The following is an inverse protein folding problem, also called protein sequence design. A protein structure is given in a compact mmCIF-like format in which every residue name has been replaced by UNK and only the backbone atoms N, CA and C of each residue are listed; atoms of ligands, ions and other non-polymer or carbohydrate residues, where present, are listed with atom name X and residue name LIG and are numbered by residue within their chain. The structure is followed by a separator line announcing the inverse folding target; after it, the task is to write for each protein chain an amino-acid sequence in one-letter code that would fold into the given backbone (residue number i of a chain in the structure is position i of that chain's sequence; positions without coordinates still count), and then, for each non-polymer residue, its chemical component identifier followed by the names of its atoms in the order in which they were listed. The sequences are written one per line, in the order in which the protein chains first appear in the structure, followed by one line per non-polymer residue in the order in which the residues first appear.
data_IF_267171518356
#
_entry.id   IF_267171518356
#
_cell.length_a   1.000
_cell.length_b   1.000
_cell.length_c   1.000
_cell.angle_alpha   90.00
_cell.angle_beta   90.00
_cell.angle_gamma   90.00
#
_symmetry.space_group_name_H-M   'P 1'
#
loop_
_entity.id
_entity.type
_entity.pdbx_description
1 polymer ?
#
# COMPACT_ATOMS: atom_id res chain seq x y z
N UNK A 1 -49.74 -28.79 -21.91
CA UNK A 1 -51.03 -29.38 -22.56
C UNK A 1 -50.00 -29.48 -23.67
N UNK A 2 -49.86 -30.41 -24.59
CA UNK A 2 -49.09 -31.67 -24.05
C UNK A 2 -48.11 -31.95 -25.34
N UNK A 3 -46.66 -32.46 -24.36
CA UNK A 3 -45.84 -32.75 -25.24
C UNK A 3 -45.54 -34.40 -24.57
N UNK A 4 -46.06 -35.17 -24.71
CA UNK A 4 -46.92 -36.65 -24.64
C UNK A 4 -47.12 -37.29 -25.62
N UNK A 5 -46.99 -37.37 -26.82
CA UNK A 5 -47.27 -38.28 -28.03
C UNK A 5 -45.89 -38.19 -28.77
N UNK A 6 -45.62 -39.89 -28.67
CA UNK A 6 -44.93 -40.28 -29.74
C UNK A 6 -43.62 -40.98 -29.29
N UNK A 7 -43.74 -41.94 -28.45
CA UNK A 7 -42.71 -42.75 -28.45
C UNK A 7 -43.22 -44.27 -29.48
N UNK A 8 -42.60 -45.28 -30.11
CA UNK A 8 -43.01 -46.00 -30.71
C UNK A 8 -42.94 -45.83 -32.57
N UNK A 9 -41.40 -45.56 -33.02
CA UNK A 9 -41.46 -46.22 -34.58
C UNK A 9 -40.10 -47.14 -34.23
N UNK A 10 -39.99 -48.73 -34.09
CA UNK A 10 -39.57 -49.79 -34.08
C UNK A 10 -38.82 -49.78 -35.44
N UNK A 11 -37.51 -50.47 -35.99
CA UNK A 11 -36.91 -50.50 -37.22
C UNK A 11 -35.72 -51.07 -37.05
N UNK A 12 -35.31 -51.70 -36.65
CA UNK A 12 -34.55 -52.93 -36.88
C UNK A 12 -33.25 -52.80 -38.05
N UNK A 13 -31.88 -52.92 -37.71
CA UNK A 13 -31.32 -53.82 -38.62
C UNK A 13 -29.73 -54.04 -38.13
N UNK A 14 -29.12 -55.10 -37.82
CA UNK A 14 -28.24 -56.09 -37.68
C UNK A 14 -26.95 -55.45 -36.94
N UNK A 15 -26.30 -56.62 -35.74
CA UNK A 15 -26.45 -57.73 -35.57
C UNK A 15 -25.03 -58.14 -36.43
N UNK A 16 -23.74 -58.63 -36.25
CA UNK A 16 -22.93 -59.88 -35.28
C UNK A 16 -21.34 -59.27 -34.88
N UNK A 17 -21.25 -59.62 -33.78
CA UNK A 17 -19.71 -60.32 -34.04
C UNK A 17 -18.44 -59.31 -33.47
N UNK A 18 -17.52 -59.62 -32.04
CA UNK A 18 -17.55 -61.26 -31.53
C UNK A 18 -16.65 -60.82 -29.76
N UNK A 19 -17.11 -61.16 -28.92
CA UNK A 19 -16.39 -61.45 -27.81
C UNK A 19 -14.60 -61.56 -27.60
N UNK A 20 -14.29 -61.60 -26.77
CA UNK A 20 -13.82 -61.17 -25.37
C UNK A 20 -12.80 -61.67 -24.63
N UNK A 21 -12.31 -60.88 -23.65
CA UNK A 21 -11.69 -61.26 -22.81
C UNK A 21 -11.90 -60.73 -21.47
N UNK A 22 -11.46 -61.33 -20.40
CA UNK A 22 -11.86 -60.93 -18.87
C UNK A 22 -10.24 -60.03 -18.28
N UNK A 23 -11.18 -59.02 -17.10
CA UNK A 23 -10.40 -59.38 -15.68
C UNK A 23 -9.23 -58.16 -16.35
N UNK A 24 -9.71 -57.18 -15.62
CA UNK A 24 -8.45 -56.03 -14.54
C UNK A 24 -9.78 -55.68 -13.76
N UNK A 25 -10.49 -55.67 -12.62
CA UNK A 25 -10.64 -54.45 -11.58
C UNK A 25 -9.69 -53.74 -11.04
N UNK A 26 -9.59 -52.67 -11.85
CA UNK A 26 -8.74 -51.45 -11.15
C UNK A 26 -9.60 -50.66 -10.24
N UNK A 27 -10.14 -50.54 -9.22
CA UNK A 27 -10.65 -49.64 -8.59
C UNK A 27 -9.79 -48.12 -8.57
N UNK A 28 -9.69 -47.33 -9.34
CA UNK A 28 -9.06 -46.04 -8.91
C UNK A 28 -10.23 -45.30 -8.18
N UNK A 29 -9.95 -45.65 -7.04
CA UNK A 29 -10.47 -44.76 -6.39
C UNK A 29 -10.62 -42.95 -6.51
N UNK A 30 -11.29 -42.29 -7.36
CA UNK A 30 -11.41 -41.33 -7.36
C UNK A 30 -11.39 -40.24 -5.80
N UNK A 31 -10.51 -40.08 -5.47
CA UNK A 31 -10.39 -39.11 -4.18
C UNK A 31 -10.73 -38.02 -5.06
N UNK A 32 -11.85 -37.57 -4.92
CA UNK A 32 -12.15 -36.06 -4.85
C UNK A 32 -11.33 -35.83 -3.40
N UNK A 33 -10.53 -34.86 -3.94
CA UNK A 33 -10.03 -33.87 -2.97
C UNK A 33 -10.70 -32.76 -2.86
N UNK A 34 -11.43 -32.97 -2.20
CA UNK A 34 -12.18 -31.61 -1.60
C UNK A 34 -11.16 -30.76 -1.16
N UNK A 35 -10.55 -29.87 -1.69
CA UNK A 35 -9.95 -28.91 -1.48
C UNK A 35 -10.90 -27.75 -0.67
N UNK A 36 -10.62 -28.05 1.08
CA UNK A 36 -10.96 -27.56 1.68
C UNK A 36 -9.91 -25.47 1.45
N UNK A 37 -10.72 -24.87 0.70
CA UNK A 37 -10.58 -23.35 0.32
C UNK A 37 -10.91 -23.15 1.63
N UNK A 38 -9.96 -23.16 2.71
CA UNK A 38 -9.70 -22.36 4.05
C UNK A 38 -10.26 -20.90 3.56
N UNK A 39 -11.25 -20.63 4.33
CA UNK A 39 -12.08 -19.03 3.84
C UNK A 39 -10.69 -18.49 5.04
N UNK A 40 -9.96 -17.30 3.98
CA UNK A 40 -8.69 -16.76 4.42
C UNK A 40 -9.99 -14.93 4.31
N UNK A 41 -10.41 -14.98 5.88
CA UNK A 41 -11.01 -13.68 6.01
C UNK A 41 -10.05 -12.61 5.74
N UNK A 42 -10.28 -11.78 4.53
CA UNK A 42 -9.42 -10.96 3.98
C UNK A 42 -9.89 -9.76 4.11
N UNK A 43 -11.13 -9.46 5.24
CA UNK A 43 -11.16 -8.11 6.19
C UNK A 43 -10.01 -7.67 7.15
N UNK A 44 -9.25 -8.72 7.90
CA UNK A 44 -8.21 -8.36 8.67
C UNK A 44 -6.84 -7.81 7.74
N UNK A 45 -6.77 -7.37 6.33
CA UNK A 45 -6.13 -6.82 5.62
C UNK A 45 -6.20 -5.51 4.98
N UNK A 46 -7.27 -5.11 5.93
CA UNK A 46 -7.93 -3.78 5.27
C UNK A 46 -7.37 -2.81 6.01
N UNK A 47 -6.25 -1.86 5.70
CA UNK A 47 -6.51 -0.91 6.72
C UNK A 47 -6.69 0.33 7.05
N UNK A 48 -6.79 1.09 7.85
CA UNK A 48 -7.48 2.55 8.11
C UNK A 48 -6.09 3.59 7.55
N UNK A 49 -6.98 4.30 6.16
CA UNK A 49 -6.12 5.23 5.40
C UNK A 49 -7.07 6.59 5.24
N UNK A 50 -8.12 7.07 5.91
CA UNK A 50 -8.42 8.27 6.15
C UNK A 50 -9.11 8.25 4.51
N UNK A 51 -9.38 7.21 3.96
CA UNK A 51 -9.61 7.97 2.27
C UNK A 51 -8.60 7.68 1.23
N UNK A 52 -6.96 7.89 2.27
CA UNK A 52 -6.05 7.92 1.26
C UNK A 52 -6.06 7.07 0.21
N UNK A 53 -5.67 5.58 0.51
CA UNK A 53 -5.46 4.50 0.15
C UNK A 53 -6.50 3.35 0.00
N UNK A 54 -8.01 3.61 0.69
CA UNK A 54 -8.85 3.23 0.26
C UNK A 54 -10.35 4.00 1.73
N UNK A 55 -11.34 3.22 1.28
CA UNK A 55 -12.92 4.11 1.88
C UNK A 55 -12.80 3.23 3.00
N UNK A 56 -12.20 2.54 4.01
CA UNK A 56 -12.32 1.61 4.77
C UNK A 56 -12.74 2.17 6.34
N UNK A 57 -13.66 2.15 6.86
CA UNK A 57 -14.50 3.11 7.86
C UNK A 57 -14.91 4.52 7.17
N UNK A 58 -15.06 4.98 5.64
CA UNK A 58 -15.26 6.11 5.30
C UNK A 58 -16.92 6.28 4.91
N UNK A 59 -17.87 5.53 5.46
CA UNK A 59 -18.97 5.77 5.23
C UNK A 59 -19.79 6.60 6.68
N UNK A 60 -20.31 7.82 5.86
CA UNK A 60 -20.81 7.91 4.49
C UNK A 60 -19.45 8.87 3.97
N UNK A 61 -18.82 8.71 2.44
CA UNK A 61 -17.81 9.26 2.03
C UNK A 61 -16.91 10.62 2.62
N UNK A 62 -18.36 11.26 3.27
CA UNK A 62 -17.80 13.15 4.11
C UNK A 62 -17.05 12.53 5.08
N UNK A 63 -17.00 11.46 6.16
CA UNK A 63 -16.41 11.45 7.14
C UNK A 63 -14.89 11.28 6.80
N UNK A 64 -14.32 11.15 5.88
CA UNK A 64 -12.85 10.97 5.43
C UNK A 64 -12.99 12.04 4.94
N UNK A 65 -13.42 13.31 4.15
CA UNK A 65 -13.34 14.38 3.79
C UNK A 65 -12.52 15.11 4.85
N UNK A 66 -11.28 15.56 5.00
CA UNK A 66 -10.78 16.58 5.80
C UNK A 66 -11.92 18.25 6.09
N UNK A 67 -12.47 18.43 7.24
CA UNK A 67 -12.64 19.98 7.06
C UNK A 67 -12.12 21.27 7.14
N UNK A 68 -12.08 21.69 6.18
CA UNK A 68 -11.29 23.01 6.25
C UNK A 68 -12.04 24.83 6.02
N UNK A 69 -11.40 25.79 6.45
CA UNK A 69 -11.87 26.55 6.55
C UNK A 69 -11.71 27.14 4.97
N UNK A 70 -12.62 28.36 4.21
CA UNK A 70 -12.79 28.69 3.29
C UNK A 70 -11.32 29.64 3.09
N UNK A 71 -10.73 30.03 4.21
CA UNK A 71 -9.09 30.71 3.92
C UNK A 71 -8.14 29.84 3.94
N UNK A 72 -8.58 28.33 4.15
CA UNK A 72 -7.34 27.26 4.00
C UNK A 72 -7.04 27.03 2.56
N UNK A 73 -5.79 26.91 2.19
CA UNK A 73 -5.00 26.61 1.39
C UNK A 73 -5.62 25.35 0.52
N UNK A 74 -6.54 25.14 -0.96
CA UNK A 74 -6.48 24.15 -1.85
C UNK A 74 -5.28 23.01 -1.55
N UNK A 75 -5.15 21.97 -1.53
CA UNK A 75 -4.32 20.98 -1.72
C UNK A 75 -4.06 21.12 -2.90
N UNK A 76 -2.60 20.91 -3.74
CA UNK A 76 -2.45 20.44 -4.37
C UNK A 76 -2.53 19.37 -4.98
N UNK A 77 -3.21 19.14 -6.24
CA UNK A 77 -2.91 17.74 -7.31
C UNK A 77 -1.80 17.12 -7.29
N UNK A 78 -1.58 15.71 -7.58
CA UNK A 78 -0.51 15.35 -8.28
C UNK A 78 -0.71 15.53 -9.38
N UNK A 79 1.02 15.14 -10.49
CA UNK A 79 0.93 14.77 -11.73
C UNK A 79 -0.32 13.79 -12.00
N UNK A 80 -0.71 13.25 -12.79
CA UNK A 80 -1.40 12.13 -13.28
C UNK A 80 -0.03 10.59 -13.63
N UNK A 81 1.46 11.26 -13.63
CA UNK A 81 2.08 10.39 -13.26
C UNK A 81 3.44 11.18 -13.04
N UNK A 82 4.41 10.71 -12.13
CA UNK A 82 5.80 11.38 -11.70
C UNK A 82 6.86 10.06 -10.79
N UNK A 83 7.75 10.48 -11.04
CA UNK A 83 8.66 9.86 -10.37
C UNK A 83 9.37 10.85 -9.07
N UNK A 84 10.00 10.28 -8.08
CA UNK A 84 11.09 10.85 -7.64
C UNK A 84 11.77 9.47 -6.58
N UNK A 85 12.94 10.34 -6.30
CA UNK A 85 13.84 9.98 -5.24
C UNK A 85 13.57 10.62 -4.15
N UNK A 86 14.14 10.14 -3.35
CA UNK A 86 13.61 10.95 -1.43
C UNK A 86 14.88 10.12 -0.59
N UNK A 87 15.43 11.03 0.44
CA UNK A 87 15.61 10.34 1.31
C UNK A 87 15.06 10.25 2.74
N UNK A 88 14.84 9.62 3.44
CA UNK A 88 14.07 9.21 4.87
C UNK A 88 15.04 9.26 6.01
N UNK A 89 14.09 9.92 6.69
CA UNK A 89 14.38 10.46 8.16
C UNK A 89 13.96 9.96 8.85
N UNK A 90 14.71 8.70 9.72
CA UNK A 90 13.51 7.73 10.44
C UNK A 90 14.27 8.73 12.27
N UNK A 91 13.47 9.21 13.00
CA UNK A 91 13.79 10.46 14.07
C UNK A 91 13.33 9.75 15.28
N UNK A 92 13.85 9.30 16.16
CA UNK A 92 14.03 8.85 17.75
C UNK A 92 14.49 9.40 18.56
N UNK A 93 15.21 10.65 18.30
CA UNK A 93 15.57 11.40 19.70
C UNK A 93 15.30 12.67 19.06
N UNK A 94 14.58 13.60 20.44
CA UNK A 94 14.31 14.68 20.24
C UNK A 94 12.95 15.03 19.31
N UNK A 95 12.46 14.43 18.46
CA UNK A 95 10.92 14.20 17.66
C UNK A 95 9.99 15.08 18.32
N UNK A 96 9.95 15.27 19.07
CA UNK A 96 8.98 15.86 20.07
C UNK A 96 9.62 17.64 19.96
N UNK A 97 10.52 18.20 19.65
CA UNK A 97 10.93 19.38 19.84
C UNK A 97 11.56 19.66 18.54
N UNK A 98 11.22 18.56 17.83
CA UNK A 98 11.89 18.91 16.08
C UNK A 98 10.94 18.12 15.63
N UNK A 99 9.50 18.55 15.31
CA UNK A 99 8.68 17.93 14.37
C UNK A 99 8.94 17.84 12.75
N UNK A 100 8.30 17.19 12.07
CA UNK A 100 8.51 17.58 10.50
C UNK A 100 7.41 18.17 10.11
N UNK A 101 7.21 19.45 9.16
CA UNK A 101 8.45 18.78 7.93
C UNK A 101 9.51 19.18 7.98
N UNK A 102 10.03 18.29 7.77
CA UNK A 102 12.11 18.83 7.66
C UNK A 102 13.00 19.59 6.40
N UNK A 103 13.80 20.00 6.68
CA UNK A 103 14.50 20.33 5.75
C UNK A 103 15.74 19.03 5.53
N UNK A 104 16.53 19.47 4.35
CA UNK A 104 17.16 17.88 4.44
C UNK A 104 19.01 18.84 4.25
N UNK A 105 19.95 18.70 5.76
CA UNK A 105 19.34 17.61 6.57
C UNK A 105 18.34 18.57 7.68
N UNK A 106 17.64 17.85 8.31
CA UNK A 106 16.72 18.36 9.45
C UNK A 106 17.40 19.21 10.44
N UNK A 107 17.26 20.91 10.35
CA UNK A 107 17.75 21.63 11.00
C UNK A 107 17.00 21.17 12.57
N UNK A 108 18.23 21.55 13.45
CA UNK A 108 18.32 21.38 14.82
C UNK A 108 18.36 19.94 15.58
N UNK A 109 18.78 18.89 14.58
CA UNK A 109 18.51 17.75 14.86
C UNK A 109 20.00 17.14 14.92
N UNK A 110 21.11 16.30 15.14
CA UNK A 110 22.27 15.58 15.03
C UNK A 110 22.19 14.43 14.21
N UNK A 111 22.89 13.39 13.74
CA UNK A 111 22.76 11.94 12.48
C UNK A 111 22.69 10.96 14.24
N UNK A 112 23.00 11.44 15.37
CA UNK A 112 22.51 10.65 17.20
C UNK A 112 20.88 10.68 16.96
N UNK A 113 20.26 11.82 16.31
CA UNK A 113 19.00 11.66 17.22
C UNK A 113 17.99 10.89 15.44
N UNK A 114 18.39 10.78 14.40
CA UNK A 114 17.84 10.08 13.36
C UNK A 114 18.98 9.21 12.73
N UNK A 115 17.94 8.26 12.15
CA UNK A 115 18.78 7.29 10.81
C UNK A 115 18.76 8.08 9.52
N UNK A 116 19.54 7.79 8.54
CA UNK A 116 18.89 7.98 7.20
C UNK A 116 19.23 7.18 6.54
N UNK A 117 18.30 6.92 5.72
CA UNK A 117 17.68 6.18 4.50
C UNK A 117 17.72 6.46 3.29
N UNK A 118 17.33 5.74 2.23
CA UNK A 118 16.64 6.29 0.94
C UNK A 118 16.18 5.40 0.07
N UNK A 119 15.60 5.73 -1.05
CA UNK A 119 14.84 4.71 -1.88
C UNK A 119 14.01 5.65 -3.15
N UNK A 120 12.60 4.93 -3.51
CA UNK A 120 11.84 6.24 -4.65
C UNK A 120 10.98 5.55 -4.92
N UNK A 121 10.06 6.59 -5.60
CA UNK A 121 8.56 6.18 -5.74
C UNK A 121 8.41 6.46 -6.90
N UNK A 122 7.30 5.95 -7.47
CA UNK A 122 6.75 5.51 -8.88
C UNK A 122 5.52 5.93 -8.36
N UNK A 123 4.32 6.70 -9.67
CA UNK A 123 2.98 6.90 -9.79
C UNK A 123 2.51 6.70 -10.93
N UNK A 124 1.65 6.44 -11.22
CA UNK A 124 0.72 6.39 -12.85
C UNK A 124 -0.66 6.26 -12.12
N UNK A 125 -1.12 7.20 -12.19
CA UNK A 125 -3.01 7.48 -11.98
C UNK A 125 -3.52 6.58 -13.25
N UNK A 126 -3.31 6.58 -14.53
CA UNK A 126 -3.73 6.37 -15.30
C UNK A 126 -3.48 4.35 -16.29
N UNK A 127 -2.48 3.89 -15.00
CA UNK A 127 -2.60 2.52 -14.76
C UNK A 127 -3.91 2.05 -14.97
N UNK A 128 -3.85 1.02 -15.97
CA UNK A 128 -5.57 -0.25 -15.68
C UNK A 128 -4.82 -1.40 -15.82
N UNK A 129 -5.04 -2.52 -14.12
CA UNK A 129 -4.35 -3.76 -13.78
C UNK A 129 -5.22 -4.65 -15.18
N UNK A 130 -4.77 -5.55 -15.50
CA UNK A 130 -5.13 -6.69 -16.41
C UNK A 130 -6.69 -6.83 -16.25
N UNK A 131 -7.19 -7.48 -14.94
CA UNK A 131 -8.35 -7.73 -14.39
C UNK A 131 -9.41 -6.47 -14.12
N UNK A 132 -8.83 -5.19 -14.67
CA UNK A 132 -9.68 -4.00 -14.71
C UNK A 132 -10.26 -3.92 -13.17
N UNK A 133 -9.69 -4.47 -11.76
CA UNK A 133 -9.79 -3.86 -10.53
C UNK A 133 -9.09 -2.64 -10.21
N UNK A 134 -10.23 -1.80 -10.38
CA UNK A 134 -9.73 -0.39 -9.93
C UNK A 134 -8.64 0.30 -10.99
N UNK A 135 -8.33 1.43 -10.80
CA UNK A 135 -6.77 1.90 -11.60
C UNK A 135 -5.84 2.89 -10.66
N UNK A 136 -5.00 3.23 -11.10
CA UNK A 136 -3.82 3.49 -10.84
C UNK A 136 -2.87 2.70 -10.59
N UNK A 137 -1.30 3.19 -10.60
CA UNK A 137 -0.18 2.55 -9.83
C UNK A 137 0.48 3.29 -8.71
N UNK A 138 1.15 2.77 -8.06
CA UNK A 138 2.12 3.33 -7.15
C UNK A 138 3.45 2.27 -6.57
N UNK A 139 4.06 2.52 -6.42
CA UNK A 139 5.32 1.72 -6.14
C UNK A 139 6.22 2.47 -5.05
N UNK A 140 6.58 2.18 -3.87
CA UNK A 140 7.46 2.79 -3.05
C UNK A 140 8.41 1.95 -2.92
N UNK A 141 9.70 2.28 -3.06
CA UNK A 141 11.26 1.26 -3.19
C UNK A 141 12.09 1.83 -1.73
N UNK A 142 12.38 0.66 -1.08
CA UNK A 142 13.36 1.38 -0.07
C UNK A 142 14.45 0.48 -0.02
N UNK A 143 15.79 1.31 -0.23
CA UNK A 143 16.93 0.73 -0.56
C UNK A 143 17.54 0.51 0.87
N UNK A 144 18.19 -0.89 1.61
CA UNK A 144 18.08 -1.56 2.52
C UNK A 144 18.01 -1.59 4.13
N UNK A 145 16.55 -0.71 3.84
CA UNK A 145 15.78 -0.13 5.15
C UNK A 145 14.06 0.18 4.86
N UNK A 146 13.75 -0.93 4.62
CA UNK A 146 12.27 -1.08 4.45
C UNK A 146 11.65 -0.10 5.30
N UNK A 147 10.37 0.07 5.07
CA UNK A 147 9.16 0.85 5.53
C UNK A 147 9.20 0.54 7.27
N UNK A 148 9.66 1.23 8.04
CA UNK A 148 9.62 1.15 9.40
C UNK A 148 8.19 1.00 10.24
N UNK A 149 6.74 1.00 9.52
CA UNK A 149 5.62 0.99 10.26
C UNK A 149 4.72 -0.56 10.89
N UNK A 150 6.17 -1.88 10.65
CA UNK A 150 6.18 -2.98 10.88
C UNK A 150 6.85 -3.19 12.24
N UNK A 151 6.07 -4.48 13.17
CA UNK A 151 6.45 -4.43 14.32
C UNK A 151 7.65 -5.65 14.08
N UNK A 152 8.57 -5.33 13.45
CA UNK A 152 9.74 -6.25 13.23
C UNK A 152 10.94 -5.41 12.13
N UNK A 153 12.11 -5.93 13.03
CA UNK A 153 13.55 -5.14 12.08
C UNK A 153 13.55 -5.01 10.94
N UNK A 154 13.56 -3.59 10.46
CA UNK A 154 13.72 -3.55 8.89
C UNK A 154 14.94 -3.52 8.21
N UNK A 155 15.86 -3.99 8.36
CA UNK A 155 17.30 -3.71 7.48
C UNK A 155 17.26 -4.67 6.48
N UNK A 156 16.68 -4.59 5.30
CA UNK A 156 16.16 -5.04 4.40
C UNK A 156 15.62 -3.88 3.04
N UNK A 157 15.89 -4.58 2.03
CA UNK A 157 15.29 -3.56 0.42
C UNK A 157 14.48 -4.51 0.30
N UNK A 158 13.07 -3.78 -0.18
CA UNK A 158 11.51 -4.29 -0.11
C UNK A 158 11.11 -2.92 -1.16
N UNK A 159 9.78 -3.05 -1.37
CA UNK A 159 8.78 -2.46 -2.09
C UNK A 159 7.60 -2.43 -1.85
N UNK A 160 6.45 -1.60 -1.62
CA UNK A 160 5.12 -1.49 -1.55
C UNK A 160 4.53 -1.18 -2.73
N UNK A 161 4.15 -2.17 -3.66
CA UNK A 161 3.49 -1.56 -5.15
C UNK A 161 1.60 -2.13 -4.97
N UNK A 162 0.97 -0.84 -4.90
CA UNK A 162 -0.25 -1.07 -5.20
C UNK A 162 -1.08 -0.72 -6.88
N UNK A 163 -1.80 -1.87 -7.14
CA UNK A 163 -2.07 -1.77 -8.88
C UNK A 163 -3.53 -1.85 -8.35
N UNK A 164 -4.27 -0.98 -9.01
CA UNK A 164 -5.53 -0.82 -9.01
C UNK A 164 -5.88 -0.91 -7.31
N UNK A 165 -6.89 -1.71 -7.28
CA UNK A 165 -6.96 -1.46 -5.72
C UNK A 165 -6.59 -3.08 -5.25
N UNK A 166 -5.49 -3.10 -5.29
CA UNK A 166 -4.30 -4.48 -4.66
C UNK A 166 -3.37 -3.63 -4.41
N UNK A 167 -2.89 -4.42 -3.15
CA UNK A 167 -1.28 -4.18 -2.84
C UNK A 167 -0.74 -5.46 -2.68
N UNK A 168 0.71 -5.03 -2.93
CA UNK A 168 1.65 -6.04 -2.54
C UNK A 168 3.03 -5.71 -1.88
N UNK A 169 3.54 -6.66 -1.44
CA UNK A 169 5.12 -6.32 -0.34
C UNK A 169 5.95 -6.94 -0.76
N UNK A 170 6.62 -6.42 -1.40
CA UNK A 170 7.74 -7.50 -2.41
C UNK A 170 9.33 -7.25 -1.21
N UNK A 171 9.99 -8.19 -1.00
CA UNK A 171 11.34 -8.38 -0.43
C UNK A 171 11.85 -8.94 -1.46
N UNK A 172 13.00 -8.41 -1.31
CA UNK A 172 14.39 -8.73 -1.54
C UNK A 172 15.73 -9.84 -1.44
N UNK A 173 16.79 -10.02 -1.66
CA UNK A 173 17.58 -10.89 -1.57
C UNK A 173 17.99 -10.78 0.03
N UNK A 174 17.92 -9.60 0.42
CA UNK A 174 18.80 -9.24 2.06
C UNK A 174 17.64 -9.34 2.60
N UNK A 175 16.52 -10.03 2.39
CA UNK A 175 15.11 -9.91 3.52
C UNK A 175 15.49 -11.02 4.64
N UNK A 176 14.55 -11.31 5.45
CA UNK A 176 14.89 -11.69 6.76
C UNK A 176 14.51 -12.99 6.16
N UNK A 177 15.31 -14.27 6.99
CA UNK A 177 14.84 -15.85 6.14
C UNK A 177 13.90 -16.41 7.15
N UNK A 178 13.32 -16.89 5.90
CA UNK A 178 11.73 -17.72 6.05
C UNK A 178 10.76 -16.46 5.79
N UNK A 179 11.00 -15.75 4.92
CA UNK A 179 9.87 -14.16 4.99
C UNK A 179 9.68 -14.41 3.04
N UNK A 180 8.72 -14.57 2.91
CA UNK A 180 8.13 -14.95 1.21
C UNK A 180 8.97 -13.86 0.61
N UNK A 181 9.25 -14.01 -0.45
CA UNK A 181 9.98 -12.84 -1.59
C UNK A 181 8.43 -11.92 -1.86
N UNK A 182 7.38 -12.26 -1.86
CA UNK A 182 5.82 -11.56 -1.95
C UNK A 182 4.92 -12.21 -1.71
N UNK A 183 4.41 -10.89 -1.06
CA UNK A 183 2.78 -11.35 -0.56
C UNK A 183 1.99 -10.28 -0.79
N UNK A 184 0.67 -10.76 -0.70
CA UNK A 184 -0.63 -9.78 -1.05
C UNK A 184 -0.69 -8.97 0.54
N UNK A 185 -0.34 -7.52 0.20
CA UNK A 185 -0.76 -6.45 1.61
C UNK A 185 -2.27 -6.49 1.80
N UNK A 186 -3.12 -6.34 0.61
CA UNK A 186 -4.58 -5.67 1.04
C UNK A 186 -5.20 -6.43 -0.69
N UNK A 187 -6.49 -6.50 -0.21
CA UNK A 187 -7.08 -6.40 -1.69
C UNK A 187 -7.94 -5.52 -1.65
N UNK A 188 -7.99 -4.19 -1.14
CA UNK A 188 -8.41 -2.99 -1.08
C UNK A 188 -7.73 -1.68 -0.34
N UNK A 189 -6.34 -1.54 -1.15
CA UNK A 189 -5.73 -0.95 -0.64
C UNK A 189 -5.59 -0.70 -2.22
N UNK A 190 -5.93 1.09 -2.68
CA UNK A 190 -4.90 1.89 -3.94
C UNK A 190 -3.98 2.50 -4.06
N UNK A 191 -3.36 3.09 -4.68
CA UNK A 191 -2.83 4.27 -4.83
C UNK A 191 -3.18 5.61 -4.38
N UNK A 192 -2.54 6.55 -3.82
CA UNK A 192 -3.51 7.95 -3.66
C UNK A 192 -3.79 8.55 -4.93
N UNK A 193 -4.91 8.50 -4.74
CA UNK A 193 -5.77 9.43 -6.03
C UNK A 193 -5.00 10.97 -6.03
N UNK A 194 -4.95 11.49 -7.20
CA UNK A 194 -4.34 12.81 -7.77
C UNK A 194 -4.89 13.85 -6.55
N UNK A 195 -5.98 13.50 -6.34
CA UNK A 195 -6.94 14.25 -5.30
C UNK A 195 -6.58 14.02 -4.15
N UNK A 196 -5.63 13.33 -3.37
CA UNK A 196 -5.97 12.91 -2.04
C UNK A 196 -5.65 13.46 -0.88
N UNK A 197 -5.16 14.43 -0.93
CA UNK A 197 -4.91 15.25 -0.23
C UNK A 197 -6.22 15.91 0.39
N UNK A 198 -7.73 15.93 -0.07
CA UNK A 198 -8.76 16.30 0.15
C UNK A 198 -9.16 15.38 1.37
N UNK A 199 -8.17 14.94 1.97
CA UNK A 199 -8.78 13.46 3.17
C UNK A 199 -8.08 14.19 4.49
N UNK A 200 -6.94 15.07 4.02
CA UNK A 200 -5.74 15.87 5.25
C UNK A 200 -6.35 17.00 5.69
N UNK A 201 -6.60 17.77 6.44
CA UNK A 201 -6.97 18.65 7.13
C UNK A 201 -5.52 19.53 6.59
N UNK A 202 -5.80 21.02 6.70
CA UNK A 202 -4.55 22.25 6.60
C UNK A 202 -3.89 22.14 7.88
N UNK A 203 -2.34 21.87 7.66
CA UNK A 203 -1.96 22.75 9.14
C UNK A 203 -1.38 23.58 9.12
N UNK A 204 -2.11 24.66 9.58
CA UNK A 204 -0.70 26.35 9.63
C UNK A 204 0.30 25.92 10.37
N UNK A 205 0.68 25.62 11.65
CA UNK A 205 1.77 25.54 12.35
C UNK A 205 3.15 24.67 11.38
N UNK A 206 2.78 23.29 11.07
CA UNK A 206 4.01 22.95 9.84
C UNK A 206 4.01 23.43 8.54
N UNK A 207 3.36 23.95 8.56
CA UNK A 207 3.31 24.93 7.31
C UNK A 207 4.23 26.40 7.24
N UNK A 208 4.34 27.02 8.95
CA UNK A 208 5.20 27.99 8.97
C UNK A 208 6.58 27.37 9.30
N UNK A 209 7.02 25.68 9.25
CA UNK A 209 8.17 25.36 8.97
C UNK A 209 8.71 25.87 7.78
N UNK A 210 10.34 25.81 7.65
CA UNK A 210 11.25 26.05 6.82
C UNK A 210 10.92 27.20 6.12
N UNK A 211 10.76 28.70 6.86
CA UNK A 211 10.84 29.87 6.95
C UNK A 211 9.16 30.06 6.29
N UNK A 212 8.29 29.64 6.53
CA UNK A 212 7.11 29.52 6.08
C UNK A 212 6.63 29.49 4.37
N UNK A 213 7.64 28.18 4.10
CA UNK A 213 8.03 28.27 2.43
C UNK A 213 6.84 26.95 2.12
N UNK A 214 5.96 26.59 2.97
CA UNK A 214 5.48 24.77 2.66
C UNK A 214 4.07 25.21 3.02
N UNK A 215 3.19 24.69 2.33
CA UNK A 215 1.81 24.07 2.32
C UNK A 215 1.85 22.84 3.43
N UNK A 216 1.65 22.18 4.36
CA UNK A 216 1.60 21.14 5.20
C UNK A 216 0.18 20.62 5.56
N UNK A 217 -0.72 19.69 5.35
CA UNK A 217 -1.66 19.22 5.60
C UNK A 217 -1.42 17.43 5.95
N UNK A 218 -1.64 17.40 7.21
CA UNK A 218 -1.82 16.12 7.88
C UNK A 218 -2.80 16.22 9.58
N UNK A 219 -2.89 15.02 9.68
CA UNK A 219 -3.69 14.47 11.02
C UNK A 219 -2.80 13.94 11.81
N UNK A 220 -3.51 13.49 13.49
CA UNK A 220 -2.88 12.54 14.20
C UNK A 220 -4.28 12.05 14.51
N UNK A 221 -3.83 11.03 14.08
CA UNK A 221 -5.37 9.50 14.50
C UNK A 221 -4.48 9.01 16.27
N UNK A 222 -5.48 8.91 17.03
CA UNK A 222 -5.54 8.30 18.32
C UNK A 222 -4.23 6.61 18.31
N UNK A 223 -3.35 6.69 18.83
CA UNK A 223 -3.23 7.26 19.98
C UNK A 223 -1.97 8.41 19.96
N UNK A 224 -2.03 9.22 18.71
CA UNK A 224 -0.38 10.03 18.56
C UNK A 224 0.50 9.61 17.31
N UNK A 225 -0.44 9.08 16.11
CA UNK A 225 -0.25 8.42 15.31
C UNK A 225 -0.03 9.77 14.37
N UNK A 226 0.87 10.14 13.82
CA UNK A 226 0.82 10.87 12.45
C UNK A 226 0.65 10.67 11.30
N UNK A 227 0.11 11.19 10.18
CA UNK A 227 0.00 11.51 8.77
C UNK A 227 -0.01 12.50 7.84
N UNK A 228 1.07 12.70 6.84
CA UNK A 228 1.03 14.22 6.77
C UNK A 228 1.76 14.59 5.13
N UNK A 229 1.49 15.29 4.33
CA UNK A 229 2.24 15.65 3.35
C UNK A 229 2.38 16.89 3.48
N UNK A 230 3.83 18.00 2.80
CA UNK A 230 4.23 19.18 2.72
C UNK A 230 4.50 19.45 0.83
N UNK A 231 4.73 20.09 0.75
CA UNK A 231 4.20 20.73 -0.34
C UNK A 231 5.02 22.29 -0.64
N UNK A 232 5.70 22.40 -1.90
CA UNK A 232 6.34 24.31 -1.66
C UNK A 232 5.09 25.15 -1.96
N UNK A 233 5.02 26.33 -1.08
CA UNK A 233 4.64 27.12 -1.58
C UNK A 233 4.40 28.19 -2.73
N UNK A 234 5.53 27.44 -3.71
CA UNK A 234 5.96 28.37 -5.03
C UNK A 234 5.00 27.73 -6.27
N UNK A 235 5.08 28.07 -6.89
CA UNK A 235 4.84 27.35 -8.11
C UNK A 235 6.08 27.35 -8.92
N UNK A 236 6.19 25.90 -9.78
CA UNK A 236 7.51 25.82 -10.28
C UNK A 236 7.30 24.85 -11.34
N UNK A 237 8.40 25.37 -12.46
CA UNK A 237 8.23 24.26 -13.57
C UNK A 237 8.93 22.57 -12.81
N UNK A 238 7.94 21.94 -14.00
CA UNK A 238 8.76 20.24 -13.75
C UNK A 238 10.30 20.26 -14.04
N UNK A 239 10.73 19.47 -13.47
CA UNK A 239 12.04 19.15 -13.92
C UNK A 239 12.51 18.90 -15.49
N UNK A 240 11.51 17.83 -15.81
CA UNK A 240 11.67 16.87 -16.52
C UNK A 240 10.92 17.46 -17.79
N UNK A 241 9.45 17.53 -17.78
CA UNK A 241 8.73 18.35 -18.47
C UNK A 241 7.91 19.51 -18.38
N UNK A 242 9.22 20.31 -19.12
CA UNK A 242 9.27 21.91 -18.73
C UNK A 242 8.10 22.35 -19.65
N UNK A 243 7.56 22.03 -20.27
CA UNK A 243 5.94 22.57 -20.91
C UNK A 243 5.28 22.54 -20.09
N UNK A 244 4.74 21.49 -18.89
CA UNK A 244 4.18 21.09 -18.09
C UNK A 244 3.66 22.69 -17.19
N UNK A 245 2.01 22.86 -16.83
CA UNK A 245 1.51 24.24 -16.14
C UNK A 245 2.25 24.20 -14.88
N UNK A 246 2.58 25.10 -14.20
CA UNK A 246 3.31 25.21 -13.08
C UNK A 246 2.54 24.34 -12.18
N UNK A 247 3.32 23.76 -10.95
CA UNK A 247 2.69 23.53 -9.48
C UNK A 247 3.02 23.89 -8.72
N UNK A 248 2.94 23.06 -7.87
CA UNK A 248 3.54 23.03 -6.40
C UNK A 248 3.86 21.23 -6.03
N UNK A 249 5.55 21.51 -5.98
CA UNK A 249 6.12 20.10 -6.00
C UNK A 249 5.64 19.70 -4.53
N UNK A 250 5.89 18.21 -4.29
CA UNK A 250 6.00 17.78 -3.15
C UNK A 250 7.29 18.07 -2.28
N UNK A 251 6.97 18.34 -1.44
CA UNK A 251 8.32 18.66 -0.54
C UNK A 251 8.68 16.90 0.78
N UNK A 252 7.87 16.65 1.16
CA UNK A 252 8.06 15.55 1.81
C UNK A 252 6.55 14.87 2.03
N UNK A 253 6.31 13.66 2.23
CA UNK A 253 5.71 13.06 3.20
C UNK A 253 6.31 12.15 4.19
N UNK A 254 5.11 12.49 5.22
CA UNK A 254 5.53 12.21 7.30
C UNK A 254 4.63 11.66 7.96
N UNK A 255 5.04 10.68 8.67
CA UNK A 255 4.04 9.48 9.33
C UNK A 255 4.93 9.07 10.75
N UNK A 256 4.16 8.52 11.36
CA UNK A 256 4.32 7.51 12.57
C UNK A 256 4.61 6.59 12.19
N UNK A 257 6.14 5.88 12.35
CA UNK A 257 5.94 4.39 12.28
C UNK A 257 5.35 3.17 13.13
N UNK A 258 6.00 2.33 13.27
CA UNK A 258 6.14 1.62 15.03
C UNK A 258 6.45 2.30 15.85
N UNK A 259 6.35 2.13 17.23
CA UNK A 259 6.70 2.71 18.01
C UNK A 259 7.90 2.78 18.91
N UNK A 260 7.99 1.18 18.93
CA UNK A 260 9.10 0.32 19.61
C UNK A 260 9.84 -0.29 18.57
N UNK A 261 11.08 -0.69 19.67
CA UNK A 261 12.34 -1.05 19.04
C UNK A 261 11.82 -3.00 19.19
N UNK A 262 11.76 -3.35 17.68
CA UNK A 262 12.37 -2.60 16.54
C UNK A 262 11.06 -2.45 15.36
N UNK A 263 10.68 -1.34 14.78
CA UNK A 263 11.64 -0.61 14.58
C UNK A 263 11.42 0.74 15.01
N UNK A 264 12.11 1.32 16.19
CA UNK A 264 12.02 2.58 17.23
C UNK A 264 11.63 3.93 16.09
N UNK A 265 10.47 4.16 15.39
CA UNK A 265 10.23 5.35 14.33
C UNK A 265 9.23 6.02 15.18
N UNK A 266 9.26 6.89 15.79
CA UNK A 266 8.27 7.66 16.58
C UNK A 266 7.31 8.97 15.38
N UNK A 267 8.96 9.15 14.16
CA UNK A 267 8.74 10.35 13.45
C UNK A 267 9.53 9.79 12.24
N UNK A 268 9.07 9.42 10.94
CA UNK A 268 9.41 9.68 9.61
C UNK A 268 9.30 10.57 8.76
N UNK A 269 10.01 10.95 8.21
CA UNK A 269 10.05 11.85 7.10
C UNK A 269 10.66 11.64 5.84
N UNK A 270 9.78 10.82 4.41
CA UNK A 270 10.57 11.13 3.21
C UNK A 270 10.43 12.41 2.71
N UNK A 271 11.64 12.81 2.65
CA UNK A 271 11.74 14.05 1.83
C UNK A 271 11.94 13.76 0.17
N UNK A 272 11.37 14.49 -0.36
CA UNK A 272 11.00 14.22 -1.92
C UNK A 272 12.74 14.75 -2.55
N UNK A 273 13.22 14.16 -3.48
CA UNK A 273 14.04 14.61 -4.37
C UNK A 273 13.87 14.45 -5.57
N UNK A 274 14.44 15.07 -6.44
CA UNK A 274 14.21 15.26 -8.00
C UNK A 274 13.13 14.62 -8.59
N UNK A 275 12.23 15.40 -8.16
CA UNK A 275 10.53 14.69 -8.20
C UNK A 275 10.96 15.29 -9.43
N UNK A 276 9.61 14.56 -10.72
CA UNK A 276 9.73 15.26 -11.98
C UNK A 276 8.44 14.13 -12.68
N UNK A 277 7.65 14.77 -13.72
CA UNK A 277 6.93 14.33 -14.14
C UNK A 277 6.90 13.59 -15.42
N UNK A 278 7.69 12.02 -14.95
CA UNK A 278 8.53 11.24 -15.84
C UNK A 278 7.47 10.10 -15.92
N UNK A 279 7.08 9.54 -16.62
CA UNK A 279 6.22 8.41 -16.32
C UNK A 279 7.21 7.27 -16.19
N UNK A 280 7.07 6.26 -15.23
CA UNK A 280 7.66 5.46 -14.62
C UNK A 280 7.59 3.90 -16.14
N UNK A 281 8.55 3.68 -16.15
CA UNK A 281 8.76 2.26 -16.78
C UNK A 281 8.48 1.10 -16.05
N UNK A 282 7.18 0.44 -17.05
CA UNK A 282 6.62 -0.61 -15.96
C UNK A 282 8.13 -1.55 -15.24
N UNK A 283 8.66 -1.97 -15.90
CA UNK A 283 9.75 -2.74 -15.56
C UNK A 283 10.60 -2.64 -14.88
N UNK A 284 11.16 -1.42 -14.16
CA UNK A 284 11.90 -0.66 -13.10
C UNK A 284 10.49 -0.47 -12.20
N UNK A 285 9.46 -0.75 -12.10
CA UNK A 285 8.41 -0.16 -11.35
C UNK A 285 7.84 -1.42 -10.99
N UNK A 286 6.24 -1.88 -11.49
CA UNK A 286 5.23 -2.60 -11.30
C UNK A 286 5.02 -3.85 -11.87
N UNK A 287 6.02 -4.17 -12.75
CA UNK A 287 6.22 -5.28 -13.41
C UNK A 287 7.02 -6.44 -12.78
N UNK A 288 7.66 -6.14 -11.60
CA UNK A 288 8.28 -6.47 -10.53
C UNK A 288 7.33 -7.54 -9.61
N UNK A 289 5.90 -7.12 -9.83
CA UNK A 289 5.06 -7.69 -9.01
C UNK A 289 4.85 -9.33 -9.61
N UNK A 290 4.67 -9.53 -10.88
CA UNK A 290 4.57 -10.52 -11.81
C UNK A 290 6.06 -11.18 -11.89
N UNK A 291 7.54 -10.53 -11.55
CA UNK A 291 8.45 -11.36 -11.52
C UNK A 291 8.63 -12.08 -9.94
N UNK A 292 8.23 -11.17 -8.77
CA UNK A 292 8.45 -11.67 -7.80
C UNK A 292 7.23 -12.48 -6.93
N UNK A 293 6.02 -12.60 -7.21
CA UNK A 293 4.57 -12.99 -7.00
C UNK A 293 4.53 -14.49 -7.63
N UNK A 294 3.92 -15.15 -6.35
CA UNK A 294 3.20 -16.06 -7.60
C UNK A 294 1.74 -15.65 -7.66
N UNK A 295 0.86 -16.35 -9.14
CA UNK A 295 -0.35 -16.24 -9.51
C UNK A 295 -0.99 -15.65 -8.48
N UNK A 296 -1.22 -16.09 -7.16
CA UNK A 296 -2.01 -16.22 -6.02
C UNK A 296 -0.72 -15.91 -4.81
N UNK A 297 -0.37 -14.99 -4.92
CA UNK A 297 0.29 -14.83 -3.47
C UNK A 297 -0.30 -14.84 -2.13
N UNK A 298 0.42 -15.20 -1.29
CA UNK A 298 -0.36 -15.45 0.61
C UNK A 298 -0.95 -13.99 0.91
N UNK A 299 -1.58 -14.04 1.90
CA UNK A 299 -1.37 -12.62 2.58
C UNK A 299 -0.27 -12.35 3.40
N UNK A 300 -0.16 -11.33 3.75
CA UNK A 300 0.93 -10.66 4.13
C UNK A 300 1.09 -10.57 5.84
N UNK A 301 1.62 -11.12 6.92
CA UNK A 301 1.40 -11.67 8.08
C UNK A 301 2.69 -10.23 8.54
N UNK A 302 2.13 -9.15 8.60
CA UNK A 302 2.88 -8.09 9.06
C UNK A 302 2.35 -7.86 10.15
N UNK A 303 1.49 -7.61 10.57
CA UNK A 303 1.21 -7.39 11.69
C UNK A 303 0.81 -8.35 12.91
N UNK A 304 0.27 -8.29 14.28
CA UNK A 304 0.44 -9.17 15.44
C UNK A 304 -1.69 -10.43 14.52
N UNK A 305 -2.55 -9.26 14.30
CA UNK A 305 -4.07 -9.52 13.92
C UNK A 305 -4.35 -9.44 12.31
N UNK A 306 -2.75 -9.77 11.67
CA UNK A 306 -2.94 -10.28 10.02
C UNK A 306 -3.25 -11.54 9.96
N UNK A 307 -2.39 -12.07 11.00
CA UNK A 307 -2.61 -13.74 10.82
C UNK A 307 -2.74 -14.87 11.95
N UNK A 308 -4.05 -15.55 12.21
CA UNK A 308 -4.21 -15.96 13.35
C UNK A 308 -3.28 -17.24 12.96
N UNK A 309 -2.06 -17.29 13.99
CA UNK A 309 -1.02 -18.26 14.42
C UNK A 309 -1.71 -18.98 15.62
N UNK A 310 -2.05 -20.12 15.56
CA UNK A 310 -1.30 -21.28 16.11
C UNK A 310 0.46 -21.19 16.14
N UNK A 311 0.83 -20.27 17.40
CA UNK A 311 2.20 -20.67 17.41
C UNK A 311 2.18 -19.66 19.20
N UNK A 312 2.28 -20.54 19.87
CA UNK A 312 2.51 -20.31 21.43
C UNK A 312 4.44 -19.41 21.04
N UNK A 313 4.67 -18.60 21.43
CA UNK A 313 5.65 -17.54 21.22
C UNK A 313 5.83 -16.58 20.63
N UNK A 314 5.33 -15.41 20.82
CA UNK A 314 5.67 -14.18 21.10
C UNK A 314 4.66 -12.96 21.74
N UNK A 315 4.62 -12.92 23.07
CA UNK A 315 3.90 -12.00 23.77
C UNK A 315 5.05 -10.55 23.33
N UNK A 316 4.28 -9.62 22.38
CA UNK A 316 4.74 -8.33 22.22
C UNK A 316 3.06 -7.89 22.14
N UNK A 317 3.21 -6.85 22.80
CA UNK A 317 1.80 -6.00 22.55
C UNK A 317 1.49 -5.70 20.93
N UNK A 318 0.41 -5.81 20.88
CA UNK A 318 -0.16 -6.25 19.78
C UNK A 318 -0.88 -4.37 19.09
N UNK A 319 0.02 -3.39 18.43
CA UNK A 319 -0.37 -2.44 18.27
C UNK A 319 -0.90 -2.75 16.17
N UNK A 320 -1.89 -2.82 15.74
CA UNK A 320 -2.67 -2.91 14.81
C UNK A 320 -2.97 -1.57 14.33
N UNK A 321 -3.06 -1.34 13.16
CA UNK A 321 -3.18 -0.03 12.62
C UNK A 321 -4.81 -0.36 12.16
N UNK A 322 -5.12 -1.85 12.34
CA UNK A 322 -6.71 -1.39 11.81
C UNK A 322 -8.02 -1.23 13.05
N UNK A 323 -6.93 -0.81 14.23
CA UNK A 323 -7.73 -0.49 15.57
C UNK A 323 -8.01 0.88 15.72
N UNK A 324 -7.18 1.69 14.74
CA UNK A 324 -6.77 3.25 14.50
C UNK A 324 -8.47 3.65 14.10
N UNK A 325 -9.32 4.85 14.97
CA UNK A 325 -10.15 5.38 14.31
C UNK A 325 -9.76 6.74 14.28
N UNK A 326 -10.47 7.64 13.44
CA UNK A 326 -10.22 9.19 13.39
C UNK A 326 -11.07 9.80 14.78
N UNK A 327 -10.72 10.35 15.25
CA UNK A 327 -11.67 11.26 16.16
C UNK A 327 -11.25 12.40 16.08
N UNK A 328 -12.25 13.35 15.73
CA UNK A 328 -11.80 14.61 14.93
C UNK A 328 -11.31 15.80 16.04
N UNK A 329 -10.21 16.12 15.87
CA UNK A 329 -9.59 16.98 16.91
C UNK A 329 -10.59 18.10 17.26
N UNK A 330 -10.93 17.90 18.71
CA UNK A 330 -12.08 18.79 18.89
C UNK A 330 -11.45 20.74 18.87
#
# INVERSE_FOLDING_TARGET
MDVLIWMLRMGKRVIFSLLACLISLVFLGSSSAIANVAYVNTDSHIYFSQGVHNDFQCNPPSKCIAKRSQTDPRGPLYPKWWSSDWKMYRVFQNYDKFPPPYDSPPQGLTPKDYELSGGKTYYDSTYVPKDRDGEGAMMEHYDQKCLPIFPQKNNYTCSFVSLGNKAYFLRYEDRPKNTPKCCQFSLKNHPPRQDFLKHLPYNKQESAHLNNSLLAYSLTVYPGILFGYAFDKSLTPDSFDRTAELYRHPQSFYFSGYPNDPPLAPIVSQNYTNFRMEQPKASESWDQVAEMCSPQPELCCLFADDCSVNSSNNSQASFSWGSLTYTNPQ
#
